data_IF_526330100741
#
_entry.id   IF_526330100741
#
_cell.length_a   1.000
_cell.length_b   1.000
_cell.length_c   1.000
_cell.angle_alpha   90.00
_cell.angle_beta   90.00
_cell.angle_gamma   90.00
#
_symmetry.space_group_name_H-M   'P 1'
#
loop_
_entity.id
_entity.type
_entity.pdbx_description
1 polymer ?
#
# COMPACT_ATOMS: atom_id res chain seq x y z
N UNK A 1 -3.54 0.32 -32.79
CA UNK A 1 -3.54 -0.28 -31.31
C UNK A 1 -4.19 0.61 -30.62
N UNK A 2 -5.37 0.57 -30.00
CA UNK A 2 -5.74 1.29 -29.14
C UNK A 2 -5.01 1.47 -27.78
N UNK A 3 -5.06 2.81 -27.45
CA UNK A 3 -4.38 3.50 -25.89
C UNK A 3 -4.67 2.30 -24.72
N UNK A 4 -4.50 1.33 -23.86
CA UNK A 4 -5.50 0.90 -23.22
C UNK A 4 -5.37 1.85 -21.96
N UNK A 5 -6.61 2.04 -21.28
CA UNK A 5 -6.95 3.09 -20.14
C UNK A 5 -6.27 2.32 -19.13
N UNK A 6 -5.49 4.05 -18.33
CA UNK A 6 -4.85 4.01 -17.66
C UNK A 6 -6.10 3.78 -16.36
N UNK A 7 -5.59 2.12 -15.39
CA UNK A 7 -6.22 1.78 -14.58
C UNK A 7 -6.03 3.08 -13.27
N UNK A 8 -7.16 3.25 -12.03
CA UNK A 8 -6.69 3.87 -10.84
C UNK A 8 -7.13 2.86 -9.75
N UNK A 9 -5.72 2.63 -8.81
CA UNK A 9 -5.96 2.16 -7.80
C UNK A 9 -5.94 3.31 -6.29
N UNK A 10 -6.84 2.65 -5.26
CA UNK A 10 -6.60 2.98 -3.93
C UNK A 10 -5.87 2.40 -3.08
N UNK A 11 -4.21 2.52 -2.69
CA UNK A 11 -3.18 1.71 -1.81
C UNK A 11 -3.63 2.06 -0.42
N UNK A 12 -4.21 1.46 0.50
CA UNK A 12 -4.74 1.62 1.57
C UNK A 12 -3.51 0.57 2.59
N UNK A 13 -2.84 1.46 3.49
CA UNK A 13 -2.29 1.24 4.60
C UNK A 13 -1.91 2.08 5.98
N UNK A 14 -1.60 1.41 6.71
CA UNK A 14 -1.32 3.01 8.28
C UNK A 14 0.05 3.35 7.98
N UNK A 15 -0.11 4.59 9.01
CA UNK A 15 1.15 5.29 8.88
C UNK A 15 2.42 4.48 8.43
N UNK A 16 2.79 3.63 9.63
CA UNK A 16 4.01 3.11 9.58
C UNK A 16 4.45 2.11 8.47
N UNK A 17 3.46 1.32 7.49
CA UNK A 17 3.18 1.11 6.24
C UNK A 17 3.69 2.12 5.44
N UNK A 18 3.07 3.23 5.54
CA UNK A 18 3.42 4.37 4.51
C UNK A 18 4.97 4.46 4.36
N UNK A 19 4.76 5.09 5.75
CA UNK A 19 6.37 5.48 6.29
C UNK A 19 7.46 4.70 5.59
N UNK A 20 7.59 3.11 5.45
CA UNK A 20 8.20 2.34 4.90
C UNK A 20 7.95 2.65 3.20
N UNK A 21 6.98 2.11 2.63
CA UNK A 21 6.63 2.49 1.43
C UNK A 21 7.02 3.69 0.50
N UNK A 22 7.06 4.60 1.42
CA UNK A 22 7.46 6.00 0.23
C UNK A 22 9.17 6.20 0.44
N UNK A 23 9.43 5.51 1.31
CA UNK A 23 10.91 5.84 1.50
C UNK A 23 11.64 5.06 0.63
N UNK A 24 11.19 3.44 0.77
CA UNK A 24 11.96 2.34 -0.35
C UNK A 24 11.13 2.35 -1.50
N UNK A 25 10.11 3.59 -1.78
CA UNK A 25 9.40 3.38 -3.18
C UNK A 25 8.80 2.51 -3.39
N UNK A 26 8.48 1.40 -2.28
CA UNK A 26 7.68 0.20 -2.56
C UNK A 26 6.50 -0.76 -2.41
N UNK A 27 5.73 -0.83 -2.65
CA UNK A 27 3.81 -1.46 -1.82
C UNK A 27 4.36 -2.77 -2.28
N UNK A 28 3.60 -3.40 -1.29
CA UNK A 28 3.40 -4.85 -0.94
C UNK A 28 2.26 -5.23 -1.19
N UNK A 29 1.85 -6.58 -1.87
CA UNK A 29 0.63 -7.73 -1.47
C UNK A 29 0.12 -8.57 -1.06
N UNK A 30 -0.19 -8.76 -0.40
CA UNK A 30 0.27 -10.99 -0.02
C UNK A 30 -0.62 -11.04 -0.87
N UNK A 31 -0.74 -12.69 -0.27
CA UNK A 31 -1.10 -14.06 -1.52
C UNK A 31 -2.75 -14.11 -1.19
N UNK A 32 -3.38 -13.18 -0.49
CA UNK A 32 -4.89 -12.60 -0.42
C UNK A 32 -5.24 -11.45 -1.09
N UNK A 33 -4.37 -10.46 -1.86
CA UNK A 33 -4.53 -9.68 -2.37
C UNK A 33 -3.23 -9.39 -3.82
N UNK A 34 -3.24 -10.65 -4.05
CA UNK A 34 -2.29 -11.22 -5.28
C UNK A 34 -2.97 -10.92 -6.86
N UNK A 35 -4.73 -11.19 -6.78
CA UNK A 35 -5.13 -10.76 -8.09
C UNK A 35 -5.59 -9.33 -8.27
N UNK A 36 -5.33 -7.90 -6.58
CA UNK A 36 -4.79 -6.88 -7.23
C UNK A 36 -3.65 -6.41 -8.12
N UNK A 37 -2.87 -7.24 -7.88
CA UNK A 37 -0.98 -7.71 -8.10
C UNK A 37 -0.89 -7.57 -9.26
N UNK A 38 -1.70 -8.65 -9.93
CA UNK A 38 -1.84 -9.74 -11.14
C UNK A 38 -2.83 -8.86 -12.15
N UNK A 39 -3.93 -7.42 -11.59
CA UNK A 39 -4.21 -6.64 -12.96
C UNK A 39 -4.06 -5.23 -12.76
N UNK A 40 -2.97 -5.06 -12.30
CA UNK A 40 -2.90 -4.14 -12.48
C UNK A 40 -1.30 -3.71 -13.24
N UNK A 41 -1.41 -2.69 -13.57
CA UNK A 41 -0.13 -2.62 -14.97
C UNK A 41 0.71 -1.56 -14.74
N UNK A 42 1.72 -1.54 -15.04
CA UNK A 42 3.03 -0.61 -15.67
C UNK A 42 2.25 0.53 -15.60
N UNK A 43 2.52 1.77 -15.57
CA UNK A 43 1.70 2.90 -15.55
C UNK A 43 0.95 2.98 -15.12
N UNK A 44 -0.26 2.43 -14.66
CA UNK A 44 -1.87 2.74 -13.70
C UNK A 44 -0.90 3.65 -12.49
N UNK A 45 -2.63 4.84 -12.30
CA UNK A 45 -2.07 5.66 -11.20
C UNK A 45 -2.58 5.07 -9.41
N UNK A 46 -2.19 5.03 -8.94
CA UNK A 46 -2.08 4.72 -7.62
C UNK A 46 -2.70 5.93 -6.28
N UNK A 47 -3.27 6.03 -5.77
CA UNK A 47 -3.89 7.12 -4.46
C UNK A 47 -3.21 6.04 -3.42
N UNK A 48 -2.66 7.03 -2.12
CA UNK A 48 -2.12 6.55 -0.89
C UNK A 48 -2.57 6.93 -0.28
N UNK A 49 -3.64 6.33 0.43
CA UNK A 49 -4.47 6.18 1.78
C UNK A 49 -4.43 5.59 3.11
N UNK A 50 -4.05 6.52 4.01
CA UNK A 50 -3.74 6.28 5.24
C UNK A 50 -4.98 6.07 6.25
N UNK A 51 -5.00 4.95 6.53
CA UNK A 51 -6.66 4.40 7.45
C UNK A 51 -6.14 4.74 8.50
N UNK A 52 -4.57 5.12 9.44
CA UNK A 52 -4.96 5.05 10.73
C UNK A 52 -3.57 6.16 10.97
N UNK A 53 -3.96 7.61 11.75
CA UNK A 53 -4.62 7.93 12.22
C UNK A 53 -5.58 8.65 11.91
N UNK A 54 -5.01 9.47 10.64
CA UNK A 54 -5.78 10.14 10.06
C UNK A 54 -6.89 10.16 9.08
N UNK A 55 -7.18 8.78 8.11
CA UNK A 55 -8.09 8.54 6.93
C UNK A 55 -7.59 9.32 6.03
N UNK A 56 -6.96 9.53 5.13
CA UNK A 56 -6.64 10.62 4.20
C UNK A 56 -5.91 9.87 2.78
N UNK A 57 -5.99 10.20 2.06
CA UNK A 57 -5.56 10.79 1.37
C UNK A 57 -3.67 11.07 0.90
N UNK A 58 -2.82 10.84 0.97
CA UNK A 58 -1.97 11.54 1.24
C UNK A 58 -1.17 11.83 -0.20
N UNK A 59 -1.24 11.34 -1.23
CA UNK A 59 -0.09 11.47 -2.34
C UNK A 59 -1.16 10.27 -3.18
N UNK A 60 -0.16 10.81 -4.46
CA UNK A 60 -0.11 10.14 -5.33
C UNK A 60 0.78 9.44 -6.32
N UNK A 61 0.90 8.33 -6.62
CA UNK A 61 2.26 7.67 -7.83
C UNK A 61 1.57 6.70 -9.12
N UNK A 62 2.83 6.76 -9.91
CA UNK A 62 2.38 5.63 -10.67
C UNK A 62 3.20 4.39 -10.60
N UNK A 63 2.68 3.15 -10.89
CA UNK A 63 3.15 2.11 -11.24
C UNK A 63 4.51 1.85 -11.78
N UNK A 64 5.80 2.26 -11.64
CA UNK A 64 7.07 1.68 -12.60
C UNK A 64 7.43 0.05 -12.76
N UNK A 65 7.26 -0.49 -12.06
CA UNK A 65 7.69 -2.09 -11.89
C UNK A 65 6.77 -2.78 -11.41
N UNK A 66 6.94 -3.96 -11.22
CA UNK A 66 6.12 -5.29 -10.67
C UNK A 66 7.10 -6.30 -10.26
N UNK A 67 7.59 -6.97 -9.49
CA UNK A 67 7.91 -8.19 -8.84
C UNK A 67 7.55 -8.83 -8.02
N UNK A 68 8.15 -10.11 -7.49
CA UNK A 68 8.55 -10.75 -6.55
C UNK A 68 9.52 -10.90 -5.13
N UNK A 69 9.67 -10.72 -3.86
CA UNK A 69 10.91 -10.54 -3.19
C UNK A 69 10.16 -11.19 -1.76
N UNK A 70 10.95 -11.80 -1.27
CA UNK A 70 10.94 -12.72 0.01
C UNK A 70 11.85 -11.90 0.74
N UNK A 71 12.32 -10.75 0.48
CA UNK A 71 13.22 -9.48 1.67
C UNK A 71 12.30 -9.12 3.13
N UNK A 72 12.26 -9.47 3.80
CA UNK A 72 11.87 -8.63 4.74
C UNK A 72 11.67 -7.16 5.32
N UNK A 73 11.03 -6.71 4.64
CA UNK A 73 10.80 -4.68 4.47
C UNK A 73 10.19 -4.30 5.23
N UNK A 74 8.32 -5.08 5.77
CA UNK A 74 8.02 -3.98 6.81
C UNK A 74 8.22 -4.71 8.01
N UNK A 75 7.35 -4.12 9.51
CA UNK A 75 7.70 -4.00 10.25
C UNK A 75 7.34 -5.60 11.31
N UNK A 76 6.16 -5.95 10.46
CA UNK A 76 5.30 -6.99 10.83
C UNK A 76 6.15 -8.11 10.32
N UNK A 77 6.66 -8.44 9.04
CA UNK A 77 7.56 -9.21 8.55
C UNK A 77 8.64 -9.18 9.26
N UNK A 78 8.93 -8.50 9.46
CA UNK A 78 10.45 -8.31 10.49
C UNK A 78 10.53 -9.17 12.15
N UNK A 79 8.82 -8.85 12.70
CA UNK A 79 8.69 -9.42 13.28
C UNK A 79 8.15 -10.94 13.89
N UNK A 80 7.78 -11.47 12.73
CA UNK A 80 7.14 -12.82 12.10
C UNK A 80 8.03 -13.55 11.49
N UNK A 81 9.35 -13.21 11.20
CA UNK A 81 10.12 -14.15 10.37
C UNK A 81 9.63 -13.78 9.04
N UNK A 82 8.48 -13.68 8.30
CA UNK A 82 8.11 -14.35 7.21
C UNK A 82 7.84 -13.05 6.00
N UNK A 83 7.45 -13.49 4.95
CA UNK A 83 7.51 -12.56 3.76
C UNK A 83 5.96 -12.34 3.61
N UNK A 84 5.34 -11.93 4.45
CA UNK A 84 3.93 -11.73 4.20
C UNK A 84 3.29 -11.32 2.71
N UNK A 85 4.35 -10.17 2.45
CA UNK A 85 3.56 -9.23 1.19
C UNK A 85 4.98 -9.39 0.07
N UNK A 86 5.04 -10.78 -0.70
CA UNK A 86 6.09 -10.90 -1.87
C UNK A 86 5.90 -10.15 -2.62
N UNK A 87 4.42 -10.36 -3.04
CA UNK A 87 4.21 -9.21 -4.22
C UNK A 87 4.00 -8.15 -4.17
N UNK A 88 5.69 -7.58 -5.06
CA UNK A 88 5.80 -5.62 -4.93
C UNK A 88 5.42 -5.13 -6.18
N UNK A 89 5.54 -3.78 -5.76
CA UNK A 89 5.42 -3.21 -7.04
C UNK A 89 6.53 -1.71 -6.63
N UNK A 90 6.80 -1.02 -7.80
CA UNK A 90 7.99 0.15 -7.30
C UNK A 90 7.07 1.32 -7.19
N UNK A 91 6.69 1.97 -6.75
CA UNK A 91 6.24 4.11 -7.21
C UNK A 91 6.83 4.79 -7.68
N UNK A 92 6.67 5.12 -8.50
CA UNK A 92 6.86 6.69 -9.09
C UNK A 92 6.21 7.38 -8.26
N UNK A 93 6.69 8.60 -7.21
CA UNK A 93 5.94 9.06 -6.77
C UNK A 93 5.61 10.32 -7.38
N UNK A 94 4.57 10.87 -7.41
CA UNK A 94 4.25 12.26 -8.13
C UNK A 94 4.04 12.98 -7.25
N UNK A 95 3.30 12.70 -6.06
CA UNK A 95 3.48 14.19 -5.28
C UNK A 95 2.78 13.58 -3.68
N UNK A 96 3.51 13.37 -2.59
CA UNK A 96 2.99 13.31 -1.24
C UNK A 96 2.92 14.38 -0.59
N UNK A 97 1.95 14.62 0.18
CA UNK A 97 1.69 15.65 1.17
C UNK A 97 2.42 15.57 2.43
N UNK A 98 2.97 16.98 2.53
CA UNK A 98 4.32 17.10 3.45
C UNK A 98 3.32 17.13 4.73
N UNK A 99 2.38 17.59 5.23
CA UNK A 99 1.33 17.23 6.37
C UNK A 99 0.20 16.46 5.92
N UNK A 100 0.22 15.45 6.39
CA UNK A 100 -0.51 13.93 5.79
C UNK A 100 -2.05 14.33 6.64
N UNK A 101 -2.29 15.16 7.80
CA UNK A 101 -3.65 15.53 8.14
C UNK A 101 -4.45 16.41 7.43
N UNK A 102 -4.03 17.25 6.25
CA UNK A 102 -4.28 17.95 5.04
C UNK A 102 -5.12 17.31 4.07
N UNK A 103 -4.29 16.06 4.07
CA UNK A 103 -5.11 15.24 3.21
C UNK A 103 -6.32 15.24 2.49
N UNK A 104 -6.46 14.47 1.86
CA UNK A 104 -8.05 14.42 1.04
C UNK A 104 -8.69 13.27 1.60
N UNK A 105 -10.40 13.84 2.35
CA UNK A 105 -10.85 12.60 2.61
C UNK A 105 -11.70 11.74 1.54
N UNK A 106 -11.76 10.47 1.24
CA UNK A 106 -12.68 9.54 0.12
C UNK A 106 -14.03 10.17 1.10
N UNK A 107 -14.90 10.06 -0.34
CA UNK A 107 -16.15 10.24 -0.14
C UNK A 107 -16.44 9.51 0.63
N UNK A 108 -17.48 9.45 1.50
CA UNK A 108 -18.14 8.99 3.08
C UNK A 108 -18.56 7.14 2.34
N UNK A 109 -19.29 7.01 1.18
CA UNK A 109 -19.79 5.92 0.88
C UNK A 109 -18.59 4.90 0.26
N UNK A 110 -17.43 5.29 0.16
CA UNK A 110 -16.53 4.46 -0.10
C UNK A 110 -15.89 3.84 0.78
N UNK A 111 -16.26 2.12 1.13
CA UNK A 111 -15.38 1.59 2.52
C UNK A 111 -13.86 1.09 1.87
N UNK A 112 -13.30 1.94 2.29
CA UNK A 112 -11.71 1.21 2.24
C UNK A 112 -11.26 0.43 3.61
N UNK A 113 -10.86 -0.57 3.59
CA UNK A 113 -10.91 -1.46 4.40
C UNK A 113 -9.30 -2.24 4.32
N UNK A 114 -8.80 -2.19 5.37
CA UNK A 114 -7.20 -2.33 5.32
C UNK A 114 -7.30 -4.02 4.94
N UNK A 115 -6.22 -4.28 3.75
CA UNK A 115 -5.61 -5.27 3.46
C UNK A 115 -4.87 -5.88 4.70
N UNK A 116 -4.21 -5.11 5.26
CA UNK A 116 -3.40 -5.42 6.40
C UNK A 116 -3.96 -5.65 8.05
N UNK A 117 -4.90 -6.66 8.26
CA UNK A 117 -5.47 -6.83 9.61
C UNK A 117 -4.06 -7.35 10.43
N UNK A 118 -3.96 -6.49 11.25
CA UNK A 118 -3.20 -6.47 13.04
C UNK A 118 -3.16 -8.62 12.77
N UNK A 119 -2.26 -9.05 12.59
CA UNK A 119 -2.07 -10.44 13.86
C UNK A 119 -1.85 -9.96 14.88
N UNK A 120 -2.89 -9.46 15.97
CA UNK A 120 -3.16 -9.30 17.37
C UNK A 120 -2.13 -11.03 17.76
N UNK A 121 -0.89 -11.20 17.94
CA UNK A 121 -0.73 -11.61 18.81
C UNK A 121 -1.00 -11.35 20.25
N UNK A 122 -2.11 -11.82 20.90
CA UNK A 122 -2.22 -12.15 22.00
C UNK A 122 -1.00 -12.81 22.79
N UNK A 123 -0.12 -12.78 22.80
CA UNK A 123 0.77 -12.68 23.78
C UNK A 123 0.06 -11.89 25.40
N UNK A 124 -0.89 -12.28 25.50
CA UNK A 124 -1.14 -11.66 27.25
C UNK A 124 0.14 -12.91 28.35
N UNK A 125 1.30 -11.75 28.42
CA UNK A 125 2.45 -12.23 29.43
C UNK A 125 1.46 -12.01 30.12
N UNK A 126 0.61 -12.58 31.46
CA UNK A 126 0.59 -13.14 33.14
C UNK A 126 0.08 -14.29 33.07
#
# INVERSE_FOLDING_TARGET
>A
MAAKTKNHYILVGDRKTWNISLREHVWGFSEKTKGFWTNCQIGDLVAFYVTSPMKKIIGFGIIDQKFENDDLLWTDEKLQKSAIWKYRINLKILHVQNNWRKGISPPKEIILNQGRKKFLLLCFIL
#
